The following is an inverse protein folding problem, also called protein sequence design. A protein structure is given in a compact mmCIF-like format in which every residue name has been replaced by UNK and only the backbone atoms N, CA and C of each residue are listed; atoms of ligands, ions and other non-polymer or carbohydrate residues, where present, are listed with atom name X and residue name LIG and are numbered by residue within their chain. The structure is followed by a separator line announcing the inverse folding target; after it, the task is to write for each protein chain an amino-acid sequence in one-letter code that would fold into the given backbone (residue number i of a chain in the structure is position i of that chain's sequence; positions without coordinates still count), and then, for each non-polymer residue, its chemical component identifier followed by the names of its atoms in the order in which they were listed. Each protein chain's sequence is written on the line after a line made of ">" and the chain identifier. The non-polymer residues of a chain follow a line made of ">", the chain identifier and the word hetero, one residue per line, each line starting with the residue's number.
data_IF_995793694035
#
_entry.id   IF_995793694035
#
_cell.length_a   1.000
_cell.length_b   1.000
_cell.length_c   1.000
_cell.angle_alpha   90.00
_cell.angle_beta   90.00
_cell.angle_gamma   90.00
#
_symmetry.space_group_name_H-M   'P 1'
#
loop_
_entity.id
_entity.type
_entity.pdbx_description
1 polymer ?
#
# COMPACT_ATOMS: atom_id res chain seq x y z
N UNK A 1 -4.86 9.46 -3.23
CA UNK A 1 -5.89 9.92 -2.53
C UNK A 1 -7.00 10.52 -3.40
N UNK A 2 -6.70 11.64 -4.51
CA UNK A 2 -7.89 12.12 -4.67
C UNK A 2 -8.30 11.39 -6.28
N UNK A 3 -7.04 10.82 -6.96
CA UNK A 3 -7.11 9.87 -8.30
C UNK A 3 -8.06 8.71 -8.01
N UNK A 4 -8.08 8.04 -6.59
CA UNK A 4 -8.52 7.11 -6.36
C UNK A 4 -10.13 7.29 -6.41
N UNK A 5 -10.39 8.40 -5.28
CA UNK A 5 -12.18 8.44 -5.39
C UNK A 5 -12.31 8.81 -6.65
N UNK A 6 -11.81 9.23 -7.94
CA UNK A 6 -12.19 9.71 -9.12
C UNK A 6 -12.46 8.63 -9.60
N UNK A 7 -11.36 7.46 -9.55
CA UNK A 7 -11.62 6.23 -10.39
C UNK A 7 -13.31 5.38 -10.14
N UNK A 8 -13.46 5.25 -8.84
CA UNK A 8 -14.05 4.68 -7.93
C UNK A 8 -15.43 5.30 -8.40
N UNK A 9 -15.63 6.56 -8.33
CA UNK A 9 -16.74 7.20 -8.52
C UNK A 9 -17.28 7.46 -10.44
N UNK A 10 -16.61 7.19 -10.89
CA UNK A 10 -16.59 7.19 -12.47
C UNK A 10 -16.50 5.87 -13.19
N UNK A 11 -15.52 4.79 -12.65
CA UNK A 11 -15.48 3.92 -13.47
C UNK A 11 -15.22 2.90 -13.10
N UNK A 12 -15.77 1.98 -11.21
CA UNK A 12 -15.71 0.94 -11.20
C UNK A 12 -17.03 0.98 -10.41
N UNK A 13 -18.06 0.36 -11.68
CA UNK A 13 -19.19 -0.55 -11.98
C UNK A 13 -19.38 -1.76 -10.95
N UNK A 14 -19.24 -1.43 -9.28
CA UNK A 14 -19.29 -2.78 -8.55
C UNK A 14 -19.19 -4.13 -9.10
N UNK A 15 -17.84 -4.29 -9.95
CA UNK A 15 -17.68 -6.01 -10.34
C UNK A 15 -16.40 -5.72 -10.39
N UNK A 16 -16.34 -7.26 -9.78
CA UNK A 16 -14.87 -7.63 -9.06
C UNK A 16 -13.68 -7.49 -10.22
N UNK A 17 -14.37 -7.53 -11.37
CA UNK A 17 -13.64 -7.77 -12.57
C UNK A 17 -13.04 -6.09 -13.02
N UNK A 18 -13.61 -5.36 -12.86
CA UNK A 18 -13.07 -3.80 -12.87
C UNK A 18 -11.70 -3.13 -11.72
N UNK A 19 -11.56 -4.32 -10.38
CA UNK A 19 -10.53 -3.95 -9.65
C UNK A 19 -9.34 -4.74 -10.20
N UNK A 20 -9.38 -5.64 -10.81
CA UNK A 20 -8.45 -6.51 -11.28
C UNK A 20 -7.35 -5.88 -12.62
N UNK A 21 -8.49 -5.74 -13.05
CA UNK A 21 -8.31 -4.92 -14.09
C UNK A 21 -7.38 -3.22 -13.85
N UNK A 22 -8.30 -2.50 -13.23
CA UNK A 22 -7.52 -1.49 -12.62
C UNK A 22 -6.00 -1.92 -12.15
N UNK A 23 -5.77 -2.72 -10.98
CA UNK A 23 -4.68 -3.27 -10.65
C UNK A 23 -3.64 -3.69 -11.52
N UNK A 24 -3.84 -4.76 -12.58
CA UNK A 24 -3.57 -5.01 -13.20
C UNK A 24 -2.60 -4.16 -14.48
N UNK A 25 -2.99 -2.89 -15.16
CA UNK A 25 -2.84 -1.91 -15.97
C UNK A 25 -1.84 -1.35 -14.80
N UNK A 26 -2.50 -0.58 -13.68
CA UNK A 26 -1.29 -0.24 -12.74
C UNK A 26 -0.17 -0.94 -12.43
N UNK A 27 0.30 -1.98 -12.28
CA UNK A 27 1.46 -2.69 -12.54
C UNK A 27 2.04 -3.11 -13.55
N UNK A 28 1.08 -3.03 -14.88
CA UNK A 28 2.15 -3.00 -16.35
C UNK A 28 2.71 -1.94 -16.63
N UNK A 29 1.95 -0.76 -16.07
CA UNK A 29 2.91 0.56 -15.96
C UNK A 29 4.26 0.82 -15.84
N UNK A 30 3.92 0.29 -14.44
CA UNK A 30 5.04 0.01 -13.67
C UNK A 30 6.04 -0.93 -13.88
N UNK A 31 5.63 -1.93 -14.14
CA UNK A 31 6.85 -2.83 -14.48
C UNK A 31 7.42 -2.54 -15.93
N UNK A 32 6.59 -1.63 -17.08
CA UNK A 32 7.34 -0.97 -18.12
C UNK A 32 8.60 0.21 -17.61
N UNK A 33 7.95 0.65 -16.81
CA UNK A 33 8.94 2.49 -16.43
C UNK A 33 9.99 1.17 -15.41
N UNK A 34 9.94 0.74 -14.62
CA UNK A 34 11.09 -0.17 -13.93
C UNK A 34 11.85 -1.12 -14.82
N UNK A 35 11.72 -0.82 -15.84
CA UNK A 35 12.84 -2.16 -16.58
C UNK A 35 13.44 -1.11 -17.70
N UNK A 36 12.48 0.04 -17.96
CA UNK A 36 13.01 1.31 -18.76
C UNK A 36 14.38 1.89 -17.48
N UNK A 37 13.88 1.84 -16.70
CA UNK A 37 15.08 2.02 -15.50
C UNK A 37 16.00 1.12 -15.21
N UNK A 38 15.84 0.07 -14.80
CA UNK A 38 17.22 -0.54 -14.99
C UNK A 38 17.96 -0.85 -15.97
N UNK A 39 17.25 -0.73 -17.18
CA UNK A 39 18.11 -0.81 -18.52
C UNK A 39 18.83 0.35 -18.40
N UNK A 40 18.45 1.19 -18.02
CA UNK A 40 19.13 2.62 -18.19
C UNK A 40 20.63 3.04 -17.38
N UNK A 41 19.73 2.05 -15.58
CA UNK A 41 20.77 1.67 -14.85
C UNK A 41 21.96 0.67 -15.53
N UNK A 42 21.27 0.08 -15.70
CA UNK A 42 22.80 -1.39 -15.90
C UNK A 42 23.79 -0.75 -17.20
N UNK A 43 23.23 0.38 -18.06
CA UNK A 43 24.35 1.02 -19.06
C UNK A 43 25.10 1.68 -18.16
N UNK A 44 25.02 2.49 -16.78
CA UNK A 44 25.55 3.43 -15.67
C UNK A 44 26.30 2.58 -14.88
N UNK A 45 26.28 1.69 -13.98
CA UNK A 45 26.36 1.26 -12.85
C UNK A 45 27.19 -0.20 -12.73
N UNK A 46 26.75 -1.02 -14.04
CA UNK A 46 26.91 -2.53 -14.06
C UNK A 46 27.03 -3.04 -12.52
N UNK A 47 25.67 -2.67 -12.38
CA UNK A 47 25.51 -3.49 -10.73
C UNK A 47 25.30 -4.64 -11.51
N UNK A 48 25.67 -6.20 -10.66
CA UNK A 48 25.21 -7.48 -10.73
C UNK A 48 23.65 -7.54 -10.30
N UNK A 49 23.19 -7.87 -11.36
CA UNK A 49 21.70 -8.28 -10.57
C UNK A 49 21.68 -9.74 -10.23
N UNK A 50 21.51 -9.86 -9.01
CA UNK A 50 21.92 -10.82 -8.09
C UNK A 50 20.42 -12.07 -8.31
N UNK A 51 19.93 -13.53 -8.35
CA UNK A 51 19.02 -13.86 -8.16
C UNK A 51 17.96 -13.36 -6.61
N UNK A 52 18.78 -13.31 -5.76
CA UNK A 52 17.92 -12.71 -4.38
C UNK A 52 17.56 -11.94 -4.87
N UNK A 53 17.71 -10.79 -5.47
CA UNK A 53 16.94 -9.47 -5.66
C UNK A 53 15.93 -9.35 -6.37
N UNK A 54 15.92 -10.65 -7.28
CA UNK A 54 14.74 -10.71 -8.45
C UNK A 54 13.73 -11.64 -7.39
N UNK A 55 13.89 -12.43 -6.63
CA UNK A 55 13.03 -13.03 -6.30
C UNK A 55 12.52 -12.58 -5.04
N UNK A 56 13.10 -11.22 -4.43
CA UNK A 56 13.00 -10.61 -3.55
C UNK A 56 11.90 -9.42 -4.21
N UNK A 57 12.42 -8.92 -5.60
CA UNK A 57 11.42 -7.83 -6.02
C UNK A 57 9.86 -8.92 -6.71
N UNK A 58 9.99 -10.29 -6.93
CA UNK A 58 9.01 -10.47 -6.92
C UNK A 58 7.71 -10.69 -6.24
N UNK A 59 8.82 -11.40 -4.97
CA UNK A 59 8.21 -11.38 -3.46
C UNK A 59 7.39 -9.95 -3.19
N UNK A 60 8.27 -8.89 -3.09
CA UNK A 60 7.27 -7.94 -2.49
C UNK A 60 6.20 -6.78 -3.69
N UNK A 61 6.40 -7.36 -5.04
CA UNK A 61 5.60 -7.15 -6.06
C UNK A 61 4.26 -7.64 -5.89
N UNK A 62 4.09 -9.41 -5.52
CA UNK A 62 3.17 -10.22 -5.24
C UNK A 62 2.47 -9.31 -3.86
N UNK A 63 2.98 -8.73 -2.77
CA UNK A 63 2.67 -8.69 -1.27
C UNK A 63 1.77 -7.04 -2.02
N UNK A 64 2.80 -6.40 -2.82
CA UNK A 64 1.80 -5.20 -3.23
C UNK A 64 1.10 -5.22 -4.03
N UNK A 65 0.92 -5.79 -5.03
CA UNK A 65 -0.63 -6.49 -5.78
C UNK A 65 -1.91 -6.91 -4.93
N UNK A 66 -1.21 -7.91 -4.20
CA UNK A 66 -2.06 -8.15 -2.67
C UNK A 66 -2.71 -6.74 -1.88
N UNK A 67 -2.20 -6.07 -2.16
CA UNK A 67 -2.25 -4.66 -0.78
C UNK A 67 -3.14 -4.05 -1.79
N UNK A 68 -3.06 -3.93 -3.26
CA UNK A 68 -3.78 -3.10 -3.80
C UNK A 68 -5.24 -3.85 -4.21
N UNK A 69 -5.00 -5.20 -4.41
CA UNK A 69 -6.48 -5.76 -4.63
C UNK A 69 -7.51 -5.81 -3.40
N UNK A 70 -6.94 -6.35 -2.20
CA UNK A 70 -7.10 -5.83 -1.05
C UNK A 70 -8.23 -4.76 -0.71
N UNK A 71 -6.70 -3.25 -0.64
CA UNK A 71 -7.76 -1.85 -0.74
C UNK A 71 -8.50 -1.69 -1.38
N UNK A 72 -8.75 -2.08 -2.30
CA UNK A 72 -10.06 -1.89 -3.41
C UNK A 72 -11.01 -2.76 -3.27
N UNK A 73 -11.07 -4.05 -3.23
CA UNK A 73 -12.12 -4.86 -2.74
C UNK A 73 -12.79 -4.56 -1.24
N UNK A 74 -11.69 -3.82 -0.22
CA UNK A 74 -12.10 -3.11 1.48
C UNK A 74 -12.76 -1.93 0.74
N UNK A 75 -12.52 -1.14 -0.41
CA UNK A 75 -13.10 0.06 -0.54
C UNK A 75 -14.28 -0.02 -1.17
N UNK A 76 -15.38 -1.03 -1.35
CA UNK A 76 -16.43 -1.36 -1.54
C UNK A 76 -17.26 -1.50 -0.44
N UNK A 77 -17.01 -1.86 0.84
CA UNK A 77 -17.95 -2.58 1.45
C UNK A 77 -17.66 -1.29 2.89
N UNK A 78 -16.68 -0.57 2.78
CA UNK A 78 -16.30 0.43 3.87
C UNK A 78 -15.99 1.90 3.02
N UNK A 79 -16.67 2.87 3.13
CA UNK A 79 -16.72 4.59 2.76
C UNK A 79 -15.04 4.47 2.80
N UNK A 80 -14.53 5.63 1.68
CA UNK A 80 -13.42 5.55 1.23
C UNK A 80 -12.60 6.78 2.36
N UNK A 81 -13.84 7.87 3.10
CA UNK A 81 -13.37 8.61 4.47
C UNK A 81 -13.43 8.02 5.46
N UNK A 82 -13.45 6.75 5.96
CA UNK A 82 -12.89 5.67 6.72
C UNK A 82 -11.97 5.00 6.62
N UNK A 83 -11.82 4.04 5.42
CA UNK A 83 -11.00 3.00 5.21
C UNK A 83 -9.58 3.62 4.95
N UNK A 84 -9.17 5.44 4.12
CA UNK A 84 -8.00 5.36 4.02
C UNK A 84 -7.44 5.80 5.65
N UNK A 85 -7.77 6.55 5.94
CA UNK A 85 -7.27 6.65 8.16
C UNK A 85 -7.02 5.31 8.36
N UNK A 86 -8.05 4.50 8.39
CA UNK A 86 -8.04 3.12 9.28
C UNK A 86 -6.72 2.59 8.67
N UNK A 87 -6.33 2.23 6.71
CA UNK A 87 -5.28 2.03 6.52
C UNK A 87 -3.68 2.42 7.16
N UNK A 88 -3.96 3.63 6.93
CA UNK A 88 -2.69 4.43 7.77
C UNK A 88 -2.30 4.25 8.71
N UNK A 89 -3.26 4.21 9.51
CA UNK A 89 -3.05 4.23 11.32
C UNK A 89 -3.04 2.21 11.19
N UNK A 90 -3.11 1.07 10.54
CA UNK A 90 -3.18 0.35 10.64
C UNK A 90 -1.67 -0.23 10.31
N UNK A 91 -1.19 0.14 9.15
CA UNK A 91 0.25 0.52 8.52
C UNK A 91 1.33 1.08 9.68
N UNK A 92 0.97 1.84 10.34
CA UNK A 92 1.53 2.73 11.34
C UNK A 92 1.82 1.64 12.76
N UNK A 93 0.69 1.50 13.07
CA UNK A 93 0.53 0.40 14.26
C UNK A 93 1.37 -0.91 13.99
N UNK A 94 1.42 -1.69 12.97
CA UNK A 94 1.79 -2.99 12.60
C UNK A 94 3.14 -2.60 12.45
N UNK A 95 4.00 -1.57 12.07
CA UNK A 95 5.20 -1.59 11.87
C UNK A 95 5.69 -1.17 13.38
N UNK A 96 5.02 -0.63 14.16
CA UNK A 96 5.38 0.00 15.40
C UNK A 96 6.06 -1.42 16.04
N UNK A 97 4.38 -2.52 15.93
CA UNK A 97 4.35 -3.88 16.79
C UNK A 97 5.75 -4.54 16.36
N UNK A 98 5.64 -4.41 14.87
CA UNK A 98 6.77 -5.21 14.10
C UNK A 98 8.66 -4.66 14.30
N UNK A 99 8.39 -3.50 14.66
CA UNK A 99 9.62 -2.89 15.39
C UNK A 99 9.83 -3.15 16.68
N UNK A 100 8.62 -2.64 17.55
CA UNK A 100 9.02 -3.67 19.09
C UNK A 100 9.39 -4.94 19.25
N UNK A 101 9.06 -5.68 18.48
CA UNK A 101 8.89 -7.42 19.09
C UNK A 101 10.65 -7.51 17.65
N UNK A 102 10.60 -7.51 16.77
CA UNK A 102 12.22 -7.74 15.85
C UNK A 102 13.24 -6.93 16.38
N UNK A 103 13.01 -5.81 16.82
CA UNK A 103 14.10 -4.58 16.99
C UNK A 103 14.43 -4.35 18.76
N UNK A 104 13.60 -4.52 19.68
CA UNK A 104 12.85 -3.98 20.63
C UNK A 104 13.27 -3.08 20.86
N UNK A 105 12.85 -2.31 19.73
CA UNK A 105 12.90 -0.77 20.01
C UNK A 105 11.35 -0.49 21.41
N UNK A 106 12.03 0.80 21.95
CA UNK A 106 10.96 1.22 22.94
C UNK A 106 10.33 2.09 22.29
N UNK A 107 8.61 1.68 22.18
CA UNK A 107 8.12 2.59 21.77
C UNK A 107 8.01 3.73 22.50
N UNK A 108 8.59 5.57 22.25
CA UNK A 108 8.36 6.59 22.45
C UNK A 108 7.01 6.85 22.97
N UNK A 109 6.72 7.82 23.97
CA UNK A 109 5.31 7.99 24.17
C UNK A 109 4.78 9.27 23.08
N UNK A 110 5.59 9.54 22.68
CA UNK A 110 4.87 10.40 21.11
C UNK A 110 4.47 10.08 20.12
N UNK A 111 5.06 8.66 20.15
CA UNK A 111 4.78 7.25 18.61
C UNK A 111 3.12 6.98 19.40
N UNK A 112 3.15 6.77 20.57
CA UNK A 112 1.77 6.01 21.12
C UNK A 112 0.76 6.84 21.08
N UNK A 113 1.60 8.07 21.63
CA UNK A 113 0.34 9.28 21.66
C UNK A 113 -0.03 9.46 20.37
N UNK A 114 0.57 9.71 19.22
CA UNK A 114 -0.15 9.76 17.94
C UNK A 114 -0.88 8.21 17.01
N UNK A 115 -0.15 7.18 17.59
CA UNK A 115 -1.33 5.63 17.90
C UNK A 115 -2.74 5.99 18.19
N UNK A 116 -2.54 6.26 19.42
CA UNK A 116 -3.91 6.76 20.02
C UNK A 116 -4.78 7.67 19.69
N UNK A 117 -4.10 8.88 19.22
CA UNK A 117 -4.98 10.07 18.69
C UNK A 117 -5.55 9.83 17.29
N UNK A 118 -5.08 8.99 16.23
CA UNK A 118 -5.29 8.52 15.03
C UNK A 118 -6.59 7.59 15.09
N UNK A 119 -6.40 6.43 16.43
CA UNK A 119 -7.41 5.51 16.29
C UNK A 119 -8.72 6.53 16.78
N UNK A 120 -8.52 7.26 17.97
CA UNK A 120 -9.78 8.32 18.15
C UNK A 120 -10.12 9.18 16.93
N UNK A 121 -9.49 9.97 16.49
CA UNK A 121 -9.89 10.22 15.24
C UNK A 121 -10.43 9.71 14.10
N UNK A 122 -10.51 8.08 13.64
CA UNK A 122 -10.88 7.42 13.21
C UNK A 122 -12.20 6.73 13.69
N UNK A 123 -12.57 6.55 14.85
CA UNK A 123 -13.97 6.12 15.78
C UNK A 123 -14.71 7.41 15.72
N UNK A 124 -14.14 8.81 15.57
CA UNK A 124 -15.39 10.11 15.64
C UNK A 124 -15.36 10.08 13.72
N UNK A 125 -14.73 9.53 13.11
CA UNK A 125 -15.32 9.61 11.48
C UNK A 125 -15.97 8.98 11.32
N UNK A 126 -16.17 7.05 11.88
CA UNK A 126 -17.41 5.95 11.46
C UNK A 126 -18.02 6.24 12.14
N UNK A 127 -18.09 6.92 13.50
CA UNK A 127 -19.38 7.55 14.39
C UNK A 127 -20.28 8.60 13.44
N UNK A 128 -20.10 8.96 12.50
CA UNK A 128 -20.54 10.11 11.39
C UNK A 128 -21.24 9.48 10.15
#
# INVERSE_FOLDING_TARGET
>A
DSAVKITQALFLSNETNDYVSYAATAFVFAFILSSVVVFVAQTKTRQSINLSTIVAGIVLGLLNWASIFFMLKGLNQVEVSVFIPLLNVSVVSLSAIIGYLFFKERISIINFIGIVLAIVAILLIAYR
#
